data_IF_917629365096
#
_entry.id   IF_917629365096
#
_cell.length_a   1.000
_cell.length_b   1.000
_cell.length_c   1.000
_cell.angle_alpha   90.00
_cell.angle_beta   90.00
_cell.angle_gamma   90.00
#
_symmetry.space_group_name_H-M   'P 1'
#
loop_
_entity.id
_entity.type
_entity.pdbx_description
1 polymer ?
#
# COMPACT_ATOMS: atom_id res chain seq x y z
N UNK A 1 -24.41 -12.08 13.42
CA UNK A 1 -23.58 -12.40 12.65
C UNK A 1 -22.42 -12.55 13.14
N UNK A 2 -21.18 -12.94 12.13
CA UNK A 2 -19.96 -12.83 12.26
C UNK A 2 -19.51 -12.19 11.46
N UNK A 3 -19.54 -11.80 10.17
CA UNK A 3 -18.69 -10.90 9.44
C UNK A 3 -17.95 -9.52 9.49
N UNK A 4 -19.18 -8.79 10.66
CA UNK A 4 -18.59 -7.83 10.78
C UNK A 4 -17.11 -7.80 12.07
N UNK A 5 -16.86 -8.52 11.97
CA UNK A 5 -16.01 -8.97 13.70
C UNK A 5 -15.07 -9.17 12.90
N UNK A 6 -14.74 -9.81 11.60
CA UNK A 6 -13.59 -10.80 11.00
C UNK A 6 -12.98 -10.06 10.06
N UNK A 7 -11.23 -9.25 9.54
CA UNK A 7 -11.18 -9.14 8.61
C UNK A 7 -11.14 -9.89 7.39
N UNK A 8 -10.76 -9.36 6.29
CA UNK A 8 -11.36 -10.06 4.86
C UNK A 8 -10.94 -11.45 5.05
N UNK A 9 -9.43 -11.69 5.01
CA UNK A 9 -8.75 -13.00 4.80
C UNK A 9 -9.61 -13.84 5.78
N UNK A 10 -9.71 -13.69 7.18
CA UNK A 10 -11.21 -14.06 8.06
C UNK A 10 -12.20 -14.76 7.18
N UNK A 11 -12.82 -13.81 6.55
CA UNK A 11 -14.06 -13.99 5.97
C UNK A 11 -14.33 -15.11 5.00
N UNK A 12 -13.18 -14.53 4.27
CA UNK A 12 -12.54 -15.43 2.81
C UNK A 12 -12.07 -16.69 3.14
N UNK A 13 -11.74 -17.06 4.03
CA UNK A 13 -11.15 -18.28 4.43
C UNK A 13 -12.70 -19.48 5.55
N UNK A 14 -13.20 -18.92 5.94
CA UNK A 14 -14.67 -18.73 6.90
C UNK A 14 -15.58 -19.84 5.35
N UNK A 15 -15.76 -18.48 4.70
CA UNK A 15 -16.55 -18.65 3.61
C UNK A 15 -16.01 -20.61 2.38
N UNK A 16 -14.85 -19.96 2.61
CA UNK A 16 -14.36 -21.64 2.03
C UNK A 16 -14.24 -22.66 2.43
N UNK A 17 -14.28 -22.75 4.08
CA UNK A 17 -14.71 -23.72 5.00
C UNK A 17 -16.01 -23.86 4.27
N UNK A 18 -16.71 -23.29 4.65
CA UNK A 18 -18.23 -23.60 4.44
C UNK A 18 -18.88 -24.04 2.95
N UNK A 19 -17.78 -23.82 1.81
CA UNK A 19 -18.26 -24.45 0.70
C UNK A 19 -17.35 -25.84 0.69
N UNK A 20 -16.97 -25.94 0.97
CA UNK A 20 -15.92 -27.33 1.14
C UNK A 20 -17.28 -27.98 1.62
N UNK A 21 -17.75 -27.99 3.00
CA UNK A 21 -18.58 -28.77 3.00
C UNK A 21 -20.14 -28.83 2.47
N UNK A 22 -19.96 -27.87 1.78
CA UNK A 22 -21.39 -28.27 1.12
C UNK A 22 -21.10 -29.21 -0.55
N UNK A 23 -20.48 -29.51 -1.11
CA UNK A 23 -19.77 -30.16 -2.21
C UNK A 23 -19.95 -29.80 -2.99
N UNK A 24 -20.77 -30.24 -4.28
CA UNK A 24 -20.39 -29.59 -5.83
C UNK A 24 -21.54 -28.08 -5.92
N UNK A 25 -20.99 -26.92 -6.51
CA UNK A 25 -21.92 -25.65 -6.84
C UNK A 25 -21.83 -24.88 -5.47
N UNK A 26 -20.84 -25.04 -4.72
CA UNK A 26 -20.95 -24.79 -3.23
C UNK A 26 -20.14 -23.28 -3.03
N UNK A 27 -19.51 -23.16 -4.03
CA UNK A 27 -18.67 -21.75 -4.54
C UNK A 27 -19.58 -20.24 -4.77
N UNK A 28 -20.62 -20.72 -5.74
CA UNK A 28 -21.59 -20.38 -6.21
C UNK A 28 -22.68 -20.05 -5.40
N UNK A 29 -23.25 -21.00 -4.34
CA UNK A 29 -23.98 -20.73 -3.59
C UNK A 29 -24.02 -20.05 -2.58
N UNK A 30 -22.21 -20.47 -1.87
CA UNK A 30 -21.87 -19.78 -0.56
C UNK A 30 -21.52 -18.23 -1.20
N UNK A 31 -21.00 -17.67 -2.16
CA UNK A 31 -20.96 -16.62 -2.80
C UNK A 31 -22.08 -15.39 -2.60
N UNK A 32 -23.21 -16.38 -3.52
CA UNK A 32 -24.97 -15.52 -3.47
C UNK A 32 -25.48 -15.27 -1.97
N UNK A 33 -24.97 -16.49 -1.14
CA UNK A 33 -26.13 -15.62 -0.02
C UNK A 33 -24.58 -15.24 1.06
N UNK A 34 -23.56 -15.24 0.63
CA UNK A 34 -22.81 -13.86 1.75
C UNK A 34 -23.20 -12.98 1.17
N UNK A 35 -22.78 -12.22 -0.33
CA UNK A 35 -23.51 -11.10 -0.87
C UNK A 35 -21.43 -10.98 -1.56
N UNK A 36 -20.87 -11.85 -1.82
CA UNK A 36 -19.34 -11.88 -1.91
C UNK A 36 -19.29 -12.55 -3.51
N UNK A 37 -17.73 -12.01 -4.44
CA UNK A 37 -17.67 -13.08 -5.30
C UNK A 37 -17.32 -14.64 -5.03
N UNK A 38 -17.75 -15.33 -6.33
CA UNK A 38 -17.29 -16.36 -6.24
C UNK A 38 -15.52 -16.33 -6.40
N UNK A 39 -15.05 -15.37 -6.59
CA UNK A 39 -13.50 -15.53 -7.03
C UNK A 39 -12.55 -15.20 -5.03
N UNK A 40 -13.67 -14.51 -4.63
CA UNK A 40 -13.57 -14.42 -3.15
C UNK A 40 -12.85 -15.59 -2.35
N UNK A 41 -14.62 -16.20 -2.70
CA UNK A 41 -14.65 -18.00 -2.18
C UNK A 41 -13.48 -19.38 -2.58
N UNK A 42 -12.90 -19.20 -3.90
CA UNK A 42 -12.10 -20.28 -4.41
C UNK A 42 -10.77 -19.39 -4.03
N UNK A 43 -10.48 -18.16 -4.20
CA UNK A 43 -9.42 -17.41 -3.06
C UNK A 43 -9.10 -18.15 -1.85
N UNK A 44 -9.86 -18.44 -0.95
CA UNK A 44 -9.83 -18.69 0.42
C UNK A 44 -9.49 -19.88 0.04
N UNK A 45 -10.16 -21.16 -0.74
CA UNK A 45 -10.43 -22.35 -1.10
C UNK A 45 -8.53 -23.00 -1.11
N UNK A 46 -7.81 -21.88 -1.97
CA UNK A 46 -6.63 -21.97 -2.85
C UNK A 46 -5.51 -21.91 -1.35
N UNK A 47 -6.17 -20.62 -0.23
CA UNK A 47 -4.94 -20.46 0.76
C UNK A 47 -5.30 -21.50 1.57
N UNK A 48 -6.82 -22.37 1.95
CA UNK A 48 -6.77 -23.28 2.47
C UNK A 48 -5.65 -25.00 2.01
N UNK A 49 -5.88 -24.89 0.64
CA UNK A 49 -5.10 -26.04 0.18
C UNK A 49 -3.61 -26.37 0.22
N UNK A 50 -3.10 -24.60 -0.05
CA UNK A 50 -1.74 -24.50 -0.13
C UNK A 50 -1.31 -24.64 1.30
N UNK A 51 -1.23 -24.98 2.56
CA UNK A 51 -0.56 -25.56 3.82
C UNK A 51 -0.08 -24.36 4.24
N UNK A 52 -0.74 -23.08 3.42
CA UNK A 52 0.31 -21.94 3.96
C UNK A 52 0.14 -21.46 5.34
N UNK A 53 1.38 -20.86 6.41
CA UNK A 53 1.54 -20.96 7.71
C UNK A 53 0.24 -19.42 7.40
N UNK A 54 -0.17 -19.81 8.69
CA UNK A 54 -1.14 -18.39 9.63
C UNK A 54 -0.03 -17.39 9.12
N UNK A 55 -0.65 -16.17 8.39
CA UNK A 55 -0.13 -14.66 8.50
C UNK A 55 0.51 -14.33 9.82
N UNK A 56 1.61 -13.66 10.18
CA UNK A 56 1.69 -12.74 11.91
C UNK A 56 0.92 -12.55 12.01
N UNK A 57 0.28 -12.20 13.66
CA UNK A 57 -0.71 -11.58 14.12
C UNK A 57 -0.36 -10.04 13.34
N UNK A 58 -2.31 -10.00 13.26
CA UNK A 58 -2.82 -8.90 12.63
C UNK A 58 -2.22 -8.10 11.33
N UNK A 59 -1.81 -9.36 10.50
CA UNK A 59 -1.59 -9.05 8.95
C UNK A 59 -3.05 -9.54 8.08
N UNK A 60 -3.61 -9.06 7.61
CA UNK A 60 -4.25 -9.52 6.75
C UNK A 60 -3.93 -10.35 5.40
N UNK A 61 -2.78 -9.38 4.66
CA UNK A 61 -2.15 -9.89 3.33
C UNK A 61 -0.87 -10.01 3.79
N UNK A 62 -0.37 -11.20 2.61
CA UNK A 62 1.06 -11.59 3.00
C UNK A 62 1.85 -10.20 2.75
N UNK A 63 3.40 -10.51 2.66
CA UNK A 63 3.91 -9.29 2.13
C UNK A 63 4.31 -9.24 1.08
N UNK A 64 4.33 -8.00 0.41
CA UNK A 64 3.99 -7.76 -1.26
C UNK A 64 2.83 -7.83 -1.63
N UNK A 65 2.05 -8.43 -0.82
CA UNK A 65 0.19 -8.46 -1.31
C UNK A 65 -0.63 -6.97 -1.23
N UNK A 66 0.53 -5.57 -0.60
CA UNK A 66 -0.04 -4.46 -0.34
C UNK A 66 -0.03 -3.67 -1.91
N UNK A 67 -0.70 -2.70 -2.00
CA UNK A 67 -0.36 -1.55 -3.33
C UNK A 67 1.23 -1.47 -3.32
N UNK A 68 1.55 -1.56 -4.22
CA UNK A 68 3.43 -1.40 -4.18
C UNK A 68 3.53 -0.01 -4.21
N UNK A 69 4.57 0.19 -3.33
CA UNK A 69 4.96 2.00 -3.03
C UNK A 69 4.80 1.95 -4.58
N UNK A 70 5.00 3.63 -4.13
CA UNK A 70 5.25 4.53 -5.68
C UNK A 70 6.77 4.18 -6.00
N UNK A 71 7.81 3.96 -4.92
CA UNK A 71 8.94 3.37 -5.52
C UNK A 71 9.49 2.29 -5.98
N UNK A 72 8.73 1.41 -6.18
CA UNK A 72 8.72 -0.21 -6.26
C UNK A 72 8.02 0.26 -7.99
N UNK A 73 7.05 0.96 -8.10
CA UNK A 73 6.14 0.86 -9.62
C UNK A 73 6.31 2.44 -10.66
N UNK A 74 7.20 2.95 -9.72
CA UNK A 74 8.53 3.59 -10.60
C UNK A 74 9.28 4.24 -9.94
N UNK A 75 10.46 4.35 -10.65
CA UNK A 75 11.87 4.83 -10.20
C UNK A 75 11.98 6.08 -10.52
N UNK A 76 11.06 6.94 -9.64
CA UNK A 76 11.27 8.18 -10.12
C UNK A 76 11.68 9.00 -9.12
N UNK A 77 12.99 8.21 -7.89
CA UNK A 77 13.31 8.59 -7.17
C UNK A 77 14.71 9.37 -7.90
N UNK A 78 15.08 8.51 -8.86
CA UNK A 78 16.40 9.27 -9.41
C UNK A 78 16.51 10.51 -10.22
N UNK A 79 15.26 10.94 -11.12
CA UNK A 79 15.18 12.25 -11.94
C UNK A 79 14.62 13.02 -10.76
N UNK A 80 13.84 12.72 -9.97
CA UNK A 80 13.31 13.90 -9.18
C UNK A 80 13.82 14.44 -7.79
N UNK A 81 14.71 13.52 -7.56
CA UNK A 81 15.66 13.87 -5.98
C UNK A 81 16.49 15.19 -6.61
N UNK A 82 17.36 15.50 -7.52
CA UNK A 82 18.17 16.71 -7.96
C UNK A 82 17.42 17.75 -7.80
N UNK A 83 15.83 17.92 -8.49
CA UNK A 83 14.88 19.22 -8.28
C UNK A 83 14.72 19.10 -7.20
N UNK A 84 14.04 18.13 -6.35
CA UNK A 84 13.60 18.56 -4.79
C UNK A 84 14.58 18.48 -4.43
N UNK A 85 15.94 18.37 -4.24
CA UNK A 85 17.07 18.96 -3.53
C UNK A 85 17.01 20.45 -3.63
N UNK A 86 17.61 20.71 -4.85
CA UNK A 86 17.31 22.56 -5.81
C UNK A 86 16.13 23.25 -4.86
N UNK A 87 15.15 22.74 -4.97
CA UNK A 87 13.91 23.53 -4.65
C UNK A 87 13.87 23.60 -3.40
N UNK A 88 14.80 22.82 -1.85
CA UNK A 88 14.91 22.83 -0.64
C UNK A 88 16.19 23.67 -0.75
N UNK A 89 16.88 23.77 -1.53
CA UNK A 89 18.10 25.03 -1.19
C UNK A 89 18.05 25.92 -1.40
N UNK A 90 17.10 26.27 -2.42
CA UNK A 90 16.31 27.86 -2.92
C UNK A 90 15.72 28.36 -1.75
N UNK A 91 14.74 27.25 -1.03
CA UNK A 91 14.17 27.74 0.71
C UNK A 91 14.64 27.93 1.30
N UNK A 92 16.37 27.10 1.86
CA UNK A 92 16.70 26.73 2.49
C UNK A 92 17.07 28.09 3.39
N UNK A 93 16.57 27.98 4.96
CA UNK A 93 17.06 28.85 5.88
C UNK A 93 17.71 28.72 7.33
N UNK A 94 19.13 29.07 6.86
CA UNK A 94 20.09 28.26 7.96
C UNK A 94 21.48 28.49 7.24
N UNK A 95 22.36 27.89 7.62
CA UNK A 95 23.76 28.26 8.12
C UNK A 95 23.81 26.90 6.38
N UNK A 96 24.72 27.15 4.82
CA UNK A 96 24.70 26.18 4.41
C UNK A 96 25.40 24.70 4.65
N UNK A 97 25.91 24.82 5.80
CA UNK A 97 27.08 23.88 6.88
C UNK A 97 26.11 23.00 7.84
N UNK A 98 25.09 23.49 7.90
CA UNK A 98 23.83 22.68 8.55
C UNK A 98 23.36 20.90 7.83
N UNK A 99 23.86 20.27 8.96
CA UNK A 99 23.23 18.56 8.32
C UNK A 99 21.86 18.41 8.53
N UNK A 100 21.09 19.41 8.71
CA UNK A 100 19.45 19.24 8.52
C UNK A 100 18.87 20.32 7.67
N UNK A 101 18.48 20.60 6.12
CA UNK A 101 17.97 20.94 5.40
C UNK A 101 16.60 21.70 5.41
N UNK A 102 15.95 22.89 6.21
CA UNK A 102 14.85 23.23 6.29
C UNK A 102 14.55 24.11 5.41
N UNK A 103 13.09 23.69 5.20
CA UNK A 103 12.30 24.31 4.08
C UNK A 103 11.21 24.85 5.00
N UNK A 104 10.73 25.90 4.89
CA UNK A 104 9.33 26.40 5.01
C UNK A 104 8.25 26.04 4.07
N UNK A 105 8.59 25.66 2.86
CA UNK A 105 7.35 24.89 1.83
C UNK A 105 6.99 23.41 2.95
N UNK A 106 5.84 23.24 2.39
CA UNK A 106 4.47 22.14 2.88
C UNK A 106 4.59 21.03 1.58
N UNK A 107 4.86 19.91 1.96
CA UNK A 107 5.42 18.66 0.83
C UNK A 107 3.84 19.07 -0.21
N UNK A 108 3.06 19.64 -0.06
CA UNK A 108 1.85 20.11 -0.95
C UNK A 108 2.71 20.76 -2.01
N UNK A 109 2.83 21.80 -1.62
CA UNK A 109 3.91 22.82 -2.06
C UNK A 109 5.27 22.58 -3.23
N UNK A 110 6.14 21.73 -2.54
CA UNK A 110 7.25 20.38 -3.24
C UNK A 110 6.57 19.62 -4.05
N UNK A 111 5.38 18.98 -3.90
CA UNK A 111 5.02 18.35 -4.78
C UNK A 111 4.21 19.39 -6.38
N UNK A 112 3.54 20.10 -6.41
CA UNK A 112 3.52 21.09 -6.87
C UNK A 112 4.73 21.51 -7.70
N UNK A 113 5.67 22.15 -7.69
CA UNK A 113 6.60 22.63 -8.25
C UNK A 113 7.29 21.30 -8.83
N UNK A 114 7.48 20.60 -8.18
CA UNK A 114 8.11 19.13 -9.07
C UNK A 114 7.17 19.03 -10.11
N UNK A 115 6.19 18.96 -9.93
CA UNK A 115 5.09 18.43 -11.19
C UNK A 115 5.10 19.81 -12.14
N UNK A 116 5.10 20.84 -11.87
CA UNK A 116 5.72 21.81 -12.96
C UNK A 116 7.26 21.73 -14.15
N UNK A 117 8.20 20.48 -12.83
CA UNK A 117 9.43 20.60 -13.49
C UNK A 117 9.40 19.80 -14.06
N UNK A 118 7.94 19.07 -14.06
CA UNK A 118 7.69 17.64 -15.33
C UNK A 118 8.03 16.13 -14.48
N UNK A 119 8.49 16.44 -13.04
CA UNK A 119 8.26 15.52 -12.29
C UNK A 119 7.17 14.97 -11.24
N UNK A 120 6.30 14.01 -11.55
CA UNK A 120 4.92 13.81 -11.22
C UNK A 120 5.20 13.16 -9.94
N UNK A 121 5.36 13.86 -9.01
CA UNK A 121 5.36 13.08 -7.61
C UNK A 121 4.67 13.46 -6.87
N UNK A 122 3.63 12.87 -6.20
CA UNK A 122 2.34 12.71 -4.85
C UNK A 122 3.10 13.11 -3.69
N UNK A 123 2.23 14.10 -3.30
CA UNK A 123 2.83 14.24 -1.67
C UNK A 123 2.78 13.39 -0.67
N UNK A 124 2.34 12.18 -0.55
CA UNK A 124 3.18 11.14 0.12
C UNK A 124 4.64 10.59 -0.09
N UNK A 125 4.93 10.66 -1.37
CA UNK A 125 5.85 10.09 -1.84
C UNK A 125 7.22 11.51 -1.72
N UNK A 126 6.89 12.73 -2.15
CA UNK A 126 7.61 13.72 -1.17
C UNK A 126 7.82 13.86 0.15
N UNK A 127 6.94 13.23 0.83
CA UNK A 127 7.04 13.59 1.97
C UNK A 127 8.11 12.08 3.14
N UNK A 128 8.34 10.88 2.20
CA UNK A 128 8.76 10.07 2.78
C UNK A 128 10.51 10.37 2.06
N UNK A 129 10.70 10.69 0.69
CA UNK A 129 11.98 11.61 0.55
C UNK A 129 12.40 12.29 1.26
N UNK A 130 11.60 13.16 1.27
CA UNK A 130 11.59 14.79 2.31
C UNK A 130 12.60 13.80 3.58
N UNK A 131 12.07 12.87 4.53
CA UNK A 131 11.90 13.15 5.66
C UNK A 131 13.23 11.75 5.59
N UNK A 132 13.47 11.50 4.42
CA UNK A 132 14.80 10.68 4.06
C UNK A 132 16.07 11.55 4.12
N UNK A 133 15.68 12.68 3.84
CA UNK A 133 17.18 13.57 3.20
C UNK A 133 17.46 14.46 4.60
N UNK A 134 16.77 14.40 5.73
CA UNK A 134 16.25 15.11 6.81
C UNK A 134 17.40 14.13 7.75
N UNK A 135 17.36 13.20 7.67
CA UNK A 135 17.96 12.09 8.63
C UNK A 135 19.66 11.82 8.09
#
# INVERSE_FOLDING_TARGET
MLFPHLNERQQRLALATEARLLGHGEVQAVAGAAGVSETTVRKGGFELEGGEDPLPDGRVRRDGGGRKSAEELDPLPVPALPALVELVELDQRGSPMSPRRLTTKSLRCLARELARQRHAASTPTVGRVHTGLCE
#
